data_IF_130887144680
#
_entry.id   IF_130887144680
#
_cell.length_a   1.000
_cell.length_b   1.000
_cell.length_c   1.000
_cell.angle_alpha   90.00
_cell.angle_beta   90.00
_cell.angle_gamma   90.00
#
_symmetry.space_group_name_H-M   'P 1'
#
loop_
_entity.id
_entity.type
_entity.pdbx_description
1 polymer ?
#
# COMPACT_ATOMS: atom_id res chain seq x y z
N UNK A 1 -10.26 -13.60 0.62
CA UNK A 1 -9.76 -13.46 1.56
C UNK A 1 -8.39 -14.36 2.17
N UNK A 2 -8.36 -15.28 1.23
CA UNK A 2 -7.16 -16.45 1.03
C UNK A 2 -6.02 -15.87 0.64
N UNK A 3 -5.72 -14.45 0.29
CA UNK A 3 -4.44 -14.42 0.16
C UNK A 3 -3.42 -13.19 1.74
N UNK A 4 -4.65 -12.53 2.41
CA UNK A 4 -4.60 -11.99 3.69
C UNK A 4 -4.69 -12.91 4.81
N UNK A 5 -4.85 -13.89 4.35
CA UNK A 5 -4.69 -15.24 5.52
C UNK A 5 -3.32 -15.75 5.29
N UNK A 6 -2.67 -15.75 4.31
CA UNK A 6 -1.37 -16.22 4.09
C UNK A 6 -0.58 -15.10 4.28
N UNK A 7 -0.30 -14.19 3.87
CA UNK A 7 0.53 -12.70 3.62
C UNK A 7 0.60 -12.46 5.06
N UNK A 8 -0.68 -12.19 6.26
CA UNK A 8 -0.69 -10.99 7.30
C UNK A 8 -0.73 -10.06 6.71
N UNK A 9 -0.65 -9.85 5.71
CA UNK A 9 -0.17 -8.24 5.09
C UNK A 9 -0.51 -7.56 3.94
N UNK A 10 -1.04 -6.47 4.14
CA UNK A 10 -1.37 -5.81 2.72
C UNK A 10 -1.42 -4.33 2.64
N UNK A 11 -0.64 -4.16 1.31
CA UNK A 11 -0.96 -2.64 0.54
C UNK A 11 -2.43 -2.21 -0.16
N UNK A 12 -2.90 -1.63 0.28
CA UNK A 12 -4.18 -0.70 -0.90
C UNK A 12 -3.82 -0.14 -1.75
N UNK A 13 -3.43 -0.28 -2.94
CA UNK A 13 -2.73 0.83 -3.89
C UNK A 13 -3.72 1.25 -4.96
N UNK A 14 -3.44 2.71 -4.84
CA UNK A 14 -4.68 3.41 -6.08
C UNK A 14 -3.92 4.50 -6.90
N UNK A 15 -4.32 4.73 -8.18
CA UNK A 15 -3.70 5.92 -8.72
C UNK A 15 -4.22 7.38 -8.23
N UNK A 16 -5.81 7.19 -7.48
CA UNK A 16 -6.54 8.59 -6.92
C UNK A 16 -5.99 8.97 -6.03
N UNK A 17 -6.36 10.51 -5.73
CA UNK A 17 -5.67 11.16 -4.20
C UNK A 17 -6.31 10.45 -3.13
N UNK A 18 -5.40 10.73 -2.23
CA UNK A 18 -6.05 9.69 -0.44
C UNK A 18 -7.51 10.09 -0.17
N UNK A 19 -7.94 9.02 -0.04
CA UNK A 19 -9.21 9.13 0.78
C UNK A 19 -10.52 8.81 -0.05
N UNK A 20 -10.02 8.62 -1.23
CA UNK A 20 -10.68 7.67 -2.42
C UNK A 20 -10.54 6.14 -2.15
N UNK A 21 -10.83 5.39 -3.54
CA UNK A 21 -10.29 4.33 -3.39
C UNK A 21 -9.51 3.45 -2.71
N UNK A 22 -8.70 3.79 -2.41
CA UNK A 22 -7.70 3.22 -1.33
C UNK A 22 -8.61 3.25 0.64
N UNK A 23 -9.14 4.06 0.95
CA UNK A 23 -10.09 4.16 2.20
C UNK A 23 -11.16 3.01 1.96
N UNK A 24 -12.19 2.73 0.58
CA UNK A 24 -13.12 2.27 0.22
C UNK A 24 -12.20 0.53 0.30
N UNK A 25 -11.25 0.61 -0.30
CA UNK A 25 -11.48 -1.02 -0.57
C UNK A 25 -10.69 -1.34 1.23
N UNK A 26 -9.85 -0.52 1.67
CA UNK A 26 -9.88 -1.27 3.31
C UNK A 26 -10.63 -1.29 4.11
N UNK A 27 -12.02 -0.36 3.73
CA UNK A 27 -13.39 -0.53 4.72
C UNK A 27 -13.75 -2.00 3.89
N UNK A 28 -14.01 -2.33 2.98
CA UNK A 28 -14.57 -3.22 2.74
C UNK A 28 -13.79 -4.81 3.29
N UNK A 29 -12.17 -4.91 2.79
CA UNK A 29 -11.85 -5.74 3.58
C UNK A 29 -11.22 -5.89 4.72
N UNK A 30 -11.48 -4.71 5.45
CA UNK A 30 -10.71 -4.92 7.23
C UNK A 30 -12.65 -4.99 7.58
N UNK A 31 -12.91 -3.88 7.47
CA UNK A 31 -14.62 -3.94 8.58
C UNK A 31 -15.72 -5.08 7.85
N UNK A 32 -16.06 -4.85 6.67
CA UNK A 32 -16.84 -5.71 5.70
C UNK A 32 -16.66 -7.05 5.86
N UNK A 33 -15.35 -7.56 5.54
CA UNK A 33 -15.06 -8.76 5.34
C UNK A 33 -13.81 -9.52 6.71
N UNK A 34 -13.96 -8.49 8.14
CA UNK A 34 -13.27 -9.09 8.97
C UNK A 34 -11.56 -9.38 8.75
N UNK A 35 -11.34 -8.81 7.48
CA UNK A 35 -9.82 -8.92 7.36
C UNK A 35 -8.36 -8.51 8.45
N UNK A 36 -9.08 -7.75 9.26
CA UNK A 36 -8.09 -7.47 10.69
C UNK A 36 -7.98 -8.68 11.00
N UNK A 37 -8.53 -9.47 11.53
CA UNK A 37 -8.52 -10.57 11.98
C UNK A 37 -6.55 -11.31 11.68
N UNK A 38 -6.65 -11.48 10.30
CA UNK A 38 -5.76 -11.84 9.81
C UNK A 38 -4.91 -11.12 9.56
N UNK A 39 -4.41 -9.60 10.27
CA UNK A 39 -3.24 -8.62 10.39
C UNK A 39 -2.02 -8.90 11.10
N UNK A 40 -1.05 -9.61 10.67
CA UNK A 40 0.09 -9.23 11.41
C UNK A 40 0.80 -8.18 11.65
N UNK A 41 0.52 -7.25 10.88
CA UNK A 41 1.10 -5.54 10.57
C UNK A 41 -0.38 -4.72 10.27
N UNK A 42 0.11 -3.62 10.37
CA UNK A 42 -0.92 -2.23 10.59
C UNK A 42 -1.28 -2.72 8.79
N UNK A 43 -2.26 -2.27 8.36
CA UNK A 43 -2.33 -2.12 6.80
C UNK A 43 -1.79 -0.94 6.55
N UNK A 44 -1.66 -0.45 4.69
CA UNK A 44 -0.77 0.04 4.58
C UNK A 44 -1.40 0.35 3.45
N UNK A 45 -2.26 1.71 2.38
CA UNK A 45 -1.99 2.36 1.99
C UNK A 45 -0.82 2.93 1.26
N UNK A 46 -1.49 2.93 -0.50
CA UNK A 46 -0.16 4.08 -0.88
C UNK A 46 -1.55 4.57 -2.17
N UNK A 47 -1.69 6.32 -2.21
CA UNK A 47 -2.33 6.82 -3.14
C UNK A 47 -1.19 7.59 -4.12
N UNK A 48 -2.06 8.47 -4.82
CA UNK A 48 -1.31 9.62 -5.75
C UNK A 48 -1.81 10.59 -4.29
N UNK A 49 -0.56 11.60 -4.83
CA UNK A 49 -0.14 12.92 -3.78
C UNK A 49 -1.53 13.90 -3.99
N UNK A 50 -1.85 14.34 -2.72
CA UNK A 50 -3.38 15.30 -2.97
C UNK A 50 -2.61 16.52 -3.62
N UNK A 51 -2.82 16.59 -4.98
CA UNK A 51 -2.40 18.23 -5.67
C UNK A 51 -2.90 17.77 -6.89
N UNK A 52 -3.32 18.64 -7.82
CA UNK A 52 -3.32 18.99 -9.26
C UNK A 52 -2.06 18.22 -9.88
N UNK A 53 -2.74 17.43 -10.79
CA UNK A 53 -1.19 16.77 -11.41
C UNK A 53 -0.69 17.78 -12.53
N UNK A 54 0.58 17.96 -12.61
CA UNK A 54 1.36 18.64 -13.21
C UNK A 54 0.78 17.84 -15.06
N UNK A 55 1.06 19.24 -15.84
CA UNK A 55 1.01 19.00 -17.17
C UNK A 55 2.00 17.63 -17.96
N UNK A 56 1.45 17.19 -18.60
CA UNK A 56 2.59 15.84 -19.32
C UNK A 56 2.95 14.87 -18.30
N UNK A 57 4.12 14.23 -19.06
CA UNK A 57 4.72 12.67 -18.05
C UNK A 57 5.34 13.08 -17.08
N UNK A 58 5.46 13.96 -17.07
CA UNK A 58 6.02 14.28 -15.33
C UNK A 58 5.10 14.63 -14.13
N UNK A 59 3.69 14.62 -14.62
CA UNK A 59 2.28 14.74 -13.85
C UNK A 59 2.15 13.23 -13.35
N UNK A 60 2.67 12.24 -14.13
CA UNK A 60 2.27 11.12 -13.95
C UNK A 60 3.48 10.33 -13.06
N UNK A 61 4.56 10.76 -12.81
CA UNK A 61 5.85 10.33 -12.08
C UNK A 61 5.58 11.37 -10.54
N UNK A 62 5.05 12.20 -10.71
CA UNK A 62 5.18 13.18 -9.29
C UNK A 62 4.18 13.32 -8.42
N UNK A 63 2.95 12.69 -9.29
CA UNK A 63 1.75 12.66 -8.36
C UNK A 63 1.00 11.54 -8.54
N UNK A 64 1.47 10.46 -9.41
CA UNK A 64 0.91 8.88 -9.21
C UNK A 64 2.07 8.19 -8.29
N UNK A 65 1.44 7.05 -7.34
CA UNK A 65 2.14 6.39 -7.37
C UNK A 65 3.29 5.57 -8.01
N UNK A 66 4.45 5.45 -7.92
CA UNK A 66 5.72 4.63 -9.10
C UNK A 66 5.74 3.28 -8.13
N UNK A 67 6.74 2.79 -8.71
CA UNK A 67 6.81 1.64 -9.08
C UNK A 67 7.81 1.35 -7.72
N UNK A 68 8.87 2.56 -7.90
CA UNK A 68 10.14 2.52 -6.80
C UNK A 68 9.16 2.53 -5.27
N UNK A 69 7.96 3.83 -4.95
CA UNK A 69 7.38 3.86 -3.84
C UNK A 69 6.93 2.37 -3.70
N UNK A 70 6.11 1.76 -4.08
CA UNK A 70 5.62 0.37 -4.55
C UNK A 70 6.48 -0.74 -3.62
N UNK A 71 7.36 -0.59 -4.35
CA UNK A 71 8.87 -1.33 -3.69
C UNK A 71 9.43 -1.11 -2.44
N UNK A 72 9.53 -0.35 -2.04
CA UNK A 72 9.91 0.91 -1.11
C UNK A 72 9.05 0.21 0.69
N UNK A 73 7.54 0.31 0.28
CA UNK A 73 6.59 -0.15 1.07
C UNK A 73 6.29 -1.51 1.37
N UNK A 74 6.52 -1.81 0.48
CA UNK A 74 6.66 -3.49 0.38
C UNK A 74 7.69 -4.14 0.75
N UNK A 75 8.91 -3.39 0.46
CA UNK A 75 10.12 -3.89 1.11
C UNK A 75 9.83 -3.91 2.72
N UNK A 76 9.88 -2.64 3.04
CA UNK A 76 9.40 -2.53 4.63
C UNK A 76 8.61 -3.63 5.47
N UNK A 77 7.50 -3.19 4.91
CA UNK A 77 6.11 -4.46 5.21
C UNK A 77 7.37 -5.94 5.45
N UNK A 78 7.67 -6.35 4.49
CA UNK A 78 8.42 -7.46 4.82
C UNK A 78 10.01 -7.66 5.54
N UNK A 79 10.18 -6.08 5.75
CA UNK A 79 11.77 -6.06 7.09
C UNK A 79 11.31 -6.42 8.12
N UNK A 80 10.03 -5.69 8.69
CA UNK A 80 9.27 -5.57 9.93
C UNK A 80 9.10 -6.73 10.31
N UNK A 81 8.93 -8.05 9.06
CA UNK A 81 8.32 -9.45 9.40
C UNK A 81 9.50 -10.18 9.62
N UNK A 82 10.38 -10.34 8.60
CA UNK A 82 11.90 -10.92 8.55
C UNK A 82 13.25 -10.46 8.32
N UNK A 83 13.70 -9.61 9.06
CA UNK A 83 14.83 -8.27 9.11
C UNK A 83 15.81 -9.40 8.40
N UNK A 84 15.99 -10.91 8.86
CA UNK A 84 17.17 -11.02 8.49
C UNK A 84 17.32 -11.27 6.95
N UNK A 85 16.22 -12.06 6.18
CA UNK A 85 15.87 -12.03 5.02
C UNK A 85 15.75 -10.83 4.17
N UNK A 86 15.01 -10.16 4.65
CA UNK A 86 15.00 -8.57 4.16
C UNK A 86 15.76 -7.51 4.70
N UNK A 87 16.79 -7.35 4.78
CA UNK A 87 17.63 -6.52 5.13
C UNK A 87 17.40 -4.94 4.89
N UNK A 88 17.82 -4.27 5.86
CA UNK A 88 17.83 -2.50 5.20
C UNK A 88 18.43 -2.49 3.84
N UNK A 89 17.74 -1.33 3.24
CA UNK A 89 18.28 -1.60 1.83
C UNK A 89 19.23 0.09 1.79
N UNK A 90 20.27 0.54 1.80
CA UNK A 90 21.47 1.42 1.71
C UNK A 90 20.83 2.40 0.75
#
# INVERSE_FOLDING_TARGET
MKSLEKTGRVLFLDEDVPGGTTAYMMQEVLERHHGYRWLDSPPRTLAARAHRPAYGSDGDYWSKPNREQVFEIVYELMHESDPARFPTLD
#
